data_IF_135740855222
#
_entry.id   IF_135740855222
#
_cell.length_a   1.000
_cell.length_b   1.000
_cell.length_c   1.000
_cell.angle_alpha   90.00
_cell.angle_beta   90.00
_cell.angle_gamma   90.00
#
_symmetry.space_group_name_H-M   'P 1'
#
loop_
_entity.id
_entity.type
_entity.pdbx_description
1 polymer ?
#
# COMPACT_ATOMS: atom_id res chain seq x y z
N UNK A 1 17.90 -12.67 18.27
CA UNK A 1 17.49 -12.44 16.86
C UNK A 1 16.34 -11.74 16.87
N UNK A 2 16.78 -10.74 16.31
CA UNK A 2 15.61 -9.70 15.76
C UNK A 2 14.57 -10.64 14.49
N UNK A 3 13.22 -11.09 14.64
CA UNK A 3 12.22 -11.33 13.55
C UNK A 3 12.07 -10.31 13.17
N UNK A 4 12.52 -9.94 12.16
CA UNK A 4 12.54 -8.57 11.29
C UNK A 4 11.14 -9.71 10.15
N UNK A 5 10.17 -9.39 10.48
CA UNK A 5 8.78 -9.88 9.57
C UNK A 5 8.85 -8.36 8.25
N UNK A 6 9.52 -8.81 7.29
CA UNK A 6 9.68 -8.42 6.13
C UNK A 6 8.12 -8.82 5.66
N UNK A 7 7.30 -8.51 5.98
CA UNK A 7 5.95 -8.53 5.60
C UNK A 7 6.19 -7.38 3.88
N UNK A 8 7.03 -8.23 2.88
CA UNK A 8 6.88 -7.55 1.55
C UNK A 8 5.04 -7.69 0.75
N UNK A 9 4.62 -6.80 0.19
CA UNK A 9 3.57 -6.86 -0.56
C UNK A 9 4.12 -7.94 -1.99
N UNK A 10 3.55 -8.72 -2.24
CA UNK A 10 3.06 -9.92 -3.53
C UNK A 10 3.68 -8.92 -4.60
N UNK A 11 4.60 -9.88 -5.78
CA UNK A 11 5.12 -8.75 -6.85
C UNK A 11 3.68 -8.57 -8.10
N UNK A 12 2.62 -9.06 -7.81
CA UNK A 12 1.28 -8.85 -8.54
C UNK A 12 0.49 -7.78 -7.50
N UNK A 13 0.91 -7.12 -6.53
CA UNK A 13 -0.13 -5.94 -5.59
C UNK A 13 0.47 -4.82 -6.38
N UNK A 14 -0.70 -4.34 -7.34
CA UNK A 14 -0.59 -3.21 -8.07
C UNK A 14 0.39 -1.88 -6.89
N UNK A 15 1.30 -1.09 -8.06
CA UNK A 15 1.56 -0.67 -7.14
C UNK A 15 0.86 1.22 -6.85
N UNK A 16 1.25 1.31 -5.46
CA UNK A 16 0.75 2.16 -4.79
C UNK A 16 1.76 3.69 -5.04
N UNK A 17 1.48 4.63 -5.53
CA UNK A 17 2.20 5.26 -5.15
C UNK A 17 2.44 6.27 -3.89
N UNK A 18 3.10 7.14 -3.61
CA UNK A 18 3.36 7.81 -2.03
C UNK A 18 2.16 8.81 -2.13
N UNK A 19 2.01 9.27 -3.11
CA UNK A 19 0.80 10.13 -2.67
C UNK A 19 -0.68 9.45 -2.69
N UNK A 20 -1.27 8.27 -3.97
CA UNK A 20 -2.10 7.24 -3.59
C UNK A 20 -2.00 6.86 -1.99
N UNK A 21 -0.84 6.84 -1.07
CA UNK A 21 -0.97 6.54 0.03
C UNK A 21 -1.41 6.91 0.87
N UNK A 22 -0.64 8.65 0.99
CA UNK A 22 -1.76 9.76 1.60
C UNK A 22 -2.79 10.16 1.46
N UNK A 23 -3.47 9.90 0.25
CA UNK A 23 -4.76 10.53 -0.36
C UNK A 23 -6.03 8.85 0.57
N UNK A 24 -5.25 7.32 0.39
CA UNK A 24 -6.05 6.65 1.21
C UNK A 24 -6.35 6.96 2.88
N UNK A 25 -4.56 7.25 3.54
CA UNK A 25 -4.65 7.84 5.26
C UNK A 25 -5.75 8.62 5.35
N UNK A 26 -5.50 9.53 4.56
CA UNK A 26 -6.78 11.04 4.38
C UNK A 26 -8.20 10.32 4.38
N UNK A 27 -8.18 9.85 3.65
CA UNK A 27 -9.43 9.05 3.53
C UNK A 27 -10.08 8.30 4.45
N UNK A 28 -9.98 7.96 5.20
CA UNK A 28 -10.06 7.51 6.70
C UNK A 28 -10.66 8.20 7.58
N UNK A 29 -12.22 8.09 7.64
CA UNK A 29 -12.59 9.35 8.53
C UNK A 29 -13.49 10.32 7.78
N UNK A 30 -13.09 10.46 6.29
CA UNK A 30 -13.80 12.01 5.92
C UNK A 30 -14.23 11.59 4.91
N UNK A 31 -14.37 10.50 3.98
CA UNK A 31 -15.20 10.18 2.77
C UNK A 31 -16.14 8.95 3.70
N UNK A 32 -17.77 8.67 3.27
CA UNK A 32 -18.36 7.68 3.56
C UNK A 32 -17.76 6.82 3.11
N UNK A 33 -17.96 5.35 3.46
CA UNK A 33 -17.61 3.95 2.21
C UNK A 33 -16.27 4.21 1.50
N UNK A 34 -15.11 5.10 2.35
CA UNK A 34 -13.61 5.20 2.42
C UNK A 34 -12.96 3.94 1.44
N UNK A 35 -13.35 2.93 1.76
CA UNK A 35 -12.24 1.73 1.64
C UNK A 35 -12.57 0.96 0.58
N UNK A 36 -14.05 1.40 0.12
CA UNK A 36 -15.11 0.76 -1.19
C UNK A 36 -14.35 2.05 -2.48
N UNK A 37 -14.42 3.54 -2.06
CA UNK A 37 -14.12 4.19 -3.07
C UNK A 37 -12.28 3.83 -2.97
N UNK A 38 -11.48 4.04 -2.57
CA UNK A 38 -10.00 3.62 -2.44
C UNK A 38 -9.64 1.99 -2.76
N UNK A 39 -10.71 1.45 -2.72
CA UNK A 39 -10.37 0.10 -4.08
C UNK A 39 -10.81 0.31 -5.25
N UNK A 40 -11.42 1.04 -5.45
CA UNK A 40 -11.76 1.25 -6.75
C UNK A 40 -10.98 1.83 -7.76
N UNK A 41 -10.64 3.48 -6.89
CA UNK A 41 -9.81 4.03 -7.89
C UNK A 41 -8.17 3.73 -7.66
N UNK A 42 -8.05 2.76 -7.28
CA UNK A 42 -6.54 2.41 -7.24
C UNK A 42 -6.21 1.16 -7.46
N UNK A 43 -7.51 -0.11 -8.19
CA UNK A 43 -7.69 -1.17 -7.99
C UNK A 43 -6.78 -2.26 -7.32
N UNK A 44 -6.64 -1.79 -5.74
CA UNK A 44 -6.06 -2.33 -4.74
C UNK A 44 -7.37 -3.17 -4.36
N UNK A 45 -6.87 -4.31 -3.61
CA UNK A 45 -7.75 -4.95 -2.37
C UNK A 45 -7.74 -4.28 -1.62
N UNK A 46 -9.48 -4.60 -0.68
CA UNK A 46 -10.22 -3.77 0.66
C UNK A 46 -8.73 -3.90 1.72
N UNK A 47 -8.54 -5.33 1.80
CA UNK A 47 -7.50 -5.84 2.75
C UNK A 47 -5.90 -5.00 2.75
N UNK A 48 -5.70 -4.26 1.40
CA UNK A 48 -4.44 -3.84 1.50
C UNK A 48 -5.10 -2.27 2.17
N UNK A 49 -5.82 -1.99 1.73
CA UNK A 49 -6.25 -0.25 2.19
C UNK A 49 -6.27 -0.29 3.97
N UNK A 50 -6.84 -1.25 4.26
CA UNK A 50 -7.32 -1.64 5.80
C UNK A 50 -5.75 -2.17 6.31
N UNK A 51 -4.95 -2.51 6.02
CA UNK A 51 -3.27 -2.56 6.24
C UNK A 51 -2.24 -1.20 6.69
N UNK A 52 -2.85 -0.66 5.30
CA UNK A 52 -2.56 0.88 4.96
C UNK A 52 -2.88 1.85 6.51
N UNK A 53 -4.12 1.74 6.38
CA UNK A 53 -4.56 2.60 7.99
C UNK A 53 -4.00 2.07 9.03
N UNK A 54 -4.37 1.04 9.48
CA UNK A 54 -3.03 0.14 10.50
C UNK A 54 -2.02 0.33 10.53
N UNK A 55 -1.07 0.18 9.81
CA UNK A 55 0.49 0.26 9.84
C UNK A 55 0.15 1.88 10.14
N UNK A 56 -0.42 2.82 9.57
CA UNK A 56 -0.54 4.41 10.35
C UNK A 56 -0.51 4.86 11.43
N UNK A 57 -1.66 4.13 11.64
CA UNK A 57 -2.05 4.17 13.34
C UNK A 57 -1.35 4.05 14.09
N UNK A 58 -0.68 2.39 13.92
CA UNK A 58 0.45 2.43 14.19
C UNK A 58 2.08 3.04 14.60
N UNK A 59 1.90 4.50 13.71
CA UNK A 59 3.17 4.90 13.96
C UNK A 59 4.26 4.35 12.44
N UNK A 60 3.75 2.96 12.09
CA UNK A 60 4.22 2.59 10.86
C UNK A 60 4.71 3.29 9.66
N UNK A 61 6.21 3.56 9.72
CA UNK A 61 6.48 4.54 8.39
C UNK A 61 5.65 2.99 7.25
N UNK A 62 5.00 3.55 6.25
CA UNK A 62 5.23 2.83 5.10
C UNK A 62 6.06 2.04 4.64
N UNK A 63 6.00 1.12 4.54
CA UNK A 63 7.95 0.63 3.89
C UNK A 63 7.39 0.57 2.36
N UNK A 64 8.74 1.73 1.81
CA UNK A 64 8.84 1.45 0.31
C UNK A 64 8.49 0.48 -0.42
N UNK A 65 7.46 0.32 -1.39
CA UNK A 65 7.95 -0.89 -2.13
C UNK A 65 8.47 -1.12 -3.20
N UNK A 66 9.09 -2.16 -3.52
CA UNK A 66 10.14 -2.10 -3.91
C UNK A 66 9.64 -2.03 -5.38
N UNK A 67 10.17 -1.68 -6.47
CA UNK A 67 10.28 -1.45 -7.70
C UNK A 67 11.26 -2.19 -8.32
N UNK A 68 10.43 -3.65 -8.47
CA UNK A 68 11.61 -4.69 -9.15
C UNK A 68 11.17 -4.26 -10.60
N UNK A 69 12.17 -3.11 -11.20
CA UNK A 69 12.28 -2.94 -12.70
C UNK A 69 13.07 -4.33 -13.01
N UNK A 70 12.07 -4.83 -13.58
CA UNK A 70 12.21 -5.59 -14.42
C UNK A 70 12.59 -5.27 -15.85
N UNK A 71 14.37 -4.82 -15.76
CA UNK A 71 15.10 -4.43 -16.96
C UNK A 71 15.54 -5.62 -17.57
N UNK A 72 14.61 -6.38 -18.61
CA UNK A 72 14.86 -7.40 -19.30
C UNK A 72 16.15 -7.15 -20.19
N UNK A 73 17.28 -6.78 -19.30
CA UNK A 73 18.34 -6.11 -20.16
C UNK A 73 18.28 -7.57 -21.38
N UNK A 74 18.26 -7.27 -22.55
CA UNK A 74 18.22 -8.00 -23.76
C UNK A 74 19.49 -7.79 -23.86
N UNK A 75 20.73 -8.20 -23.92
CA UNK A 75 21.45 -8.28 -24.88
C UNK A 75 22.84 -9.10 -24.32
#
# INVERSE_FOLDING_TARGET
>A
MEHITVEYYCASTPYLSPEAIEEIIQSQGTIKNACREMTDKYDTSTRRIYEIWKRHAQGLSLRKQQIIHSVASSE
#
